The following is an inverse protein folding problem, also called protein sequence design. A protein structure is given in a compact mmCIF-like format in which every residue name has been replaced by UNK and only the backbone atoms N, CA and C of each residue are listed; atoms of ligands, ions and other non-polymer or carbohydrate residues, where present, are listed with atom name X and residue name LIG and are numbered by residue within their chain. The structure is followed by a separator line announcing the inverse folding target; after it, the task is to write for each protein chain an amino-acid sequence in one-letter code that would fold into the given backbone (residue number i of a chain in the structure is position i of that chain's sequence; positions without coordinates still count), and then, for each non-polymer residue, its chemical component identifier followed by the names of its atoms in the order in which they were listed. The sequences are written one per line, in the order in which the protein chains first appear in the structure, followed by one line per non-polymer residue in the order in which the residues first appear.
data_IF_621722874226
#
_entry.id   IF_621722874226
#
_cell.length_a   1.000
_cell.length_b   1.000
_cell.length_c   1.000
_cell.angle_alpha   90.00
_cell.angle_beta   90.00
_cell.angle_gamma   90.00
#
_symmetry.space_group_name_H-M   'P 1'
#
loop_
_entity.id
_entity.type
_entity.pdbx_description
1 polymer ?
#
# COMPACT_ATOMS: atom_id res chain seq x y z
N UNK A 1 27.55 -25.74 -21.12
CA UNK A 1 25.99 -26.22 -21.11
C UNK A 1 25.67 -25.25 -19.75
N UNK A 2 24.68 -24.55 -19.91
CA UNK A 2 23.95 -23.95 -19.10
C UNK A 2 23.06 -25.25 -18.07
N UNK A 3 23.24 -25.45 -16.89
CA UNK A 3 22.88 -26.28 -15.99
C UNK A 3 21.36 -26.18 -15.64
N UNK A 4 20.72 -27.19 -15.45
CA UNK A 4 19.23 -26.98 -15.38
C UNK A 4 18.92 -26.22 -13.78
N UNK A 5 18.85 -24.78 -13.74
CA UNK A 5 19.11 -23.81 -12.26
C UNK A 5 17.47 -24.40 -11.94
N UNK A 6 17.03 -25.07 -11.82
CA UNK A 6 15.46 -25.67 -11.86
C UNK A 6 15.44 -26.70 -10.39
N UNK A 7 16.32 -26.42 -9.54
CA UNK A 7 16.73 -27.56 -8.23
C UNK A 7 15.99 -26.22 -7.29
N UNK A 8 15.32 -27.19 -6.31
CA UNK A 8 14.39 -27.22 -5.09
C UNK A 8 14.62 -27.48 -3.84
N UNK A 9 14.45 -26.90 -3.00
CA UNK A 9 14.91 -27.62 -1.56
C UNK A 9 13.59 -28.68 -0.97
N UNK A 10 12.37 -27.64 -0.82
CA UNK A 10 11.32 -29.06 -0.50
C UNK A 10 10.26 -29.03 -2.24
N UNK A 11 10.05 -30.42 -2.11
CA UNK A 11 9.05 -30.95 -2.81
C UNK A 11 8.10 -29.78 -3.29
N UNK A 12 7.15 -29.27 -2.18
CA UNK A 12 6.15 -27.93 -2.00
C UNK A 12 6.34 -27.21 -3.34
N UNK A 13 7.59 -27.09 -3.21
CA UNK A 13 8.25 -25.30 -4.11
C UNK A 13 8.01 -25.85 -5.21
N UNK A 14 8.10 -26.56 -6.11
CA UNK A 14 7.67 -27.10 -7.37
C UNK A 14 6.19 -27.46 -7.85
N UNK A 15 6.25 -27.17 -9.08
CA UNK A 15 4.95 -27.66 -9.51
C UNK A 15 4.89 -28.92 -10.73
N UNK A 16 4.87 -29.96 -11.46
CA UNK A 16 4.28 -30.42 -10.51
C UNK A 16 5.30 -31.29 -8.95
N UNK A 17 4.60 -31.40 -7.83
CA UNK A 17 5.38 -31.83 -6.75
C UNK A 17 6.19 -33.03 -6.65
N UNK A 18 7.22 -32.89 -6.93
CA UNK A 18 8.52 -33.57 -7.02
C UNK A 18 10.38 -33.29 -6.59
N UNK A 19 10.26 -34.30 -5.12
CA UNK A 19 11.21 -34.78 -4.86
C UNK A 19 12.95 -34.57 -5.68
N UNK A 20 13.49 -33.48 -5.44
CA UNK A 20 15.01 -33.75 -6.16
C UNK A 20 15.83 -34.46 -5.56
N UNK A 21 17.30 -35.25 -6.36
CA UNK A 21 18.04 -36.20 -5.65
C UNK A 21 18.60 -35.71 -4.43
N UNK A 22 18.23 -36.51 -3.33
CA UNK A 22 18.85 -35.76 -2.00
C UNK A 22 19.98 -35.81 -1.69
N UNK A 23 21.29 -35.96 -2.73
CA UNK A 23 22.45 -35.76 -3.07
C UNK A 23 22.99 -34.28 -3.06
N UNK A 24 21.90 -34.13 -4.63
CA UNK A 24 21.96 -32.15 -4.61
C UNK A 24 21.63 -31.09 -3.56
N UNK A 25 20.58 -31.77 -2.86
CA UNK A 25 19.98 -30.85 -1.30
C UNK A 25 20.62 -31.10 -0.34
N UNK A 26 21.61 -32.28 -0.25
CA UNK A 26 22.32 -31.99 0.84
C UNK A 26 23.85 -31.54 0.61
N UNK A 27 24.13 -31.83 -0.68
CA UNK A 27 25.43 -30.33 -1.33
C UNK A 27 25.27 -29.24 -1.34
N UNK A 28 23.58 -28.71 -1.23
CA UNK A 28 23.30 -27.23 -1.12
C UNK A 28 23.28 -26.96 0.54
N UNK A 29 22.93 -27.48 1.26
CA UNK A 29 22.61 -27.65 2.69
C UNK A 29 24.07 -27.08 3.10
N UNK A 30 25.14 -28.39 2.89
CA UNK A 30 26.57 -28.66 3.09
C UNK A 30 27.40 -26.98 2.59
N UNK A 31 26.81 -26.24 1.41
CA UNK A 31 26.78 -25.08 1.05
C UNK A 31 27.03 -24.19 1.55
N UNK A 32 25.66 -24.22 2.05
CA UNK A 32 24.54 -22.78 2.99
C UNK A 32 25.60 -22.53 4.24
N UNK A 33 25.80 -23.70 5.11
CA UNK A 33 26.26 -23.93 6.47
C UNK A 33 27.77 -23.60 5.83
N UNK A 34 28.27 -24.35 5.11
CA UNK A 34 29.65 -23.30 4.86
C UNK A 34 30.02 -22.17 5.11
N UNK A 35 28.67 -21.37 4.40
CA UNK A 35 29.01 -20.13 4.01
C UNK A 35 27.83 -19.36 4.88
N UNK A 36 27.24 -20.31 5.88
CA UNK A 36 26.78 -19.38 7.08
C UNK A 36 25.47 -18.70 6.38
N UNK A 37 24.90 -18.85 5.49
CA UNK A 37 23.33 -18.93 5.16
C UNK A 37 22.59 -19.47 5.25
N UNK A 38 22.24 -18.22 6.30
CA UNK A 38 20.47 -19.35 6.55
C UNK A 38 19.27 -18.39 5.27
N UNK A 39 18.70 -19.49 5.13
CA UNK A 39 17.33 -19.47 4.21
C UNK A 39 16.39 -19.14 5.53
N UNK A 40 16.56 -17.59 5.32
CA UNK A 40 14.80 -16.75 6.07
C UNK A 40 13.90 -16.39 5.26
N UNK A 41 13.80 -16.60 3.85
CA UNK A 41 12.37 -16.02 3.08
C UNK A 41 11.36 -17.29 2.58
N UNK A 42 10.75 -17.58 3.65
CA UNK A 42 9.64 -18.41 3.90
C UNK A 42 8.15 -18.00 2.51
N UNK A 43 7.94 -16.60 2.52
CA UNK A 43 7.10 -16.39 1.50
C UNK A 43 7.38 -15.99 0.29
N UNK A 44 6.47 -17.08 -0.79
CA UNK A 44 6.95 -17.65 -1.86
C UNK A 44 5.33 -17.26 -2.63
N UNK A 45 5.93 -17.18 -4.14
CA UNK A 45 4.68 -16.79 -5.00
C UNK A 45 4.77 -17.55 -6.69
N UNK A 46 4.11 -18.44 -6.19
CA UNK A 46 4.03 -19.35 -7.93
C UNK A 46 3.25 -18.53 -8.97
N UNK A 47 3.94 -18.80 -10.16
CA UNK A 47 3.15 -18.31 -11.43
C UNK A 47 3.30 -19.18 -12.39
N UNK A 48 2.22 -19.57 -13.38
CA UNK A 48 2.40 -20.25 -14.70
C UNK A 48 2.90 -19.62 -15.49
N UNK A 49 3.77 -20.36 -16.04
CA UNK A 49 4.64 -19.83 -17.25
C UNK A 49 4.52 -18.68 -18.03
N UNK A 50 3.28 -19.10 -18.66
CA UNK A 50 2.35 -18.42 -19.35
C UNK A 50 1.73 -16.95 -18.98
N UNK A 51 1.97 -16.44 -17.77
CA UNK A 51 1.51 -15.71 -16.74
C UNK A 51 2.50 -14.93 -16.58
N UNK A 52 3.95 -15.11 -16.30
CA UNK A 52 5.27 -14.69 -16.00
C UNK A 52 5.48 -13.01 -16.56
N UNK A 53 5.09 -13.11 -18.37
CA UNK A 53 5.21 -11.93 -18.97
C UNK A 53 4.01 -10.45 -18.26
N UNK A 54 3.34 -10.76 -17.71
CA UNK A 54 2.56 -10.10 -16.81
C UNK A 54 2.67 -10.20 -15.58
N UNK A 55 3.29 -10.58 -15.05
CA UNK A 55 3.91 -10.19 -13.56
C UNK A 55 5.13 -9.24 -13.54
N UNK A 56 4.87 -8.46 -12.48
CA UNK A 56 6.24 -7.20 -12.50
C UNK A 56 6.06 -6.81 -11.01
N UNK A 57 6.99 -5.57 -10.82
CA UNK A 57 7.32 -5.16 -9.74
C UNK A 57 7.04 -5.82 -8.27
N UNK A 58 7.55 -6.92 -8.22
CA UNK A 58 8.32 -8.24 -7.07
C UNK A 58 8.93 -6.98 -5.86
N UNK A 59 8.22 -7.13 -4.82
CA UNK A 59 8.49 -6.23 -3.78
C UNK A 59 8.41 -6.70 -2.59
N UNK A 60 9.31 -6.76 -1.56
CA UNK A 60 9.45 -7.51 -0.31
C UNK A 60 9.14 -6.27 0.43
N UNK A 61 8.08 -5.79 1.64
CA UNK A 61 8.08 -4.87 2.07
C UNK A 61 7.50 -5.11 3.48
N UNK A 62 7.80 -4.13 4.43
CA UNK A 62 6.99 -4.54 5.82
C UNK A 62 5.63 -4.38 5.79
N UNK A 63 4.90 -5.33 6.35
CA UNK A 63 3.72 -6.13 6.76
C UNK A 63 3.37 -4.47 7.06
N UNK A 64 2.13 -4.30 7.30
CA UNK A 64 1.35 -3.29 7.74
C UNK A 64 0.28 -4.25 9.13
N UNK A 65 0.92 -5.35 9.08
CA UNK A 65 0.40 -6.06 10.17
C UNK A 65 1.19 -6.20 11.59
N UNK A 66 1.00 -6.58 12.66
CA UNK A 66 1.79 -6.92 13.42
C UNK A 66 2.52 -8.81 13.20
N UNK A 67 3.50 -8.55 12.30
CA UNK A 67 3.76 -10.45 12.00
C UNK A 67 5.33 -10.00 12.08
N UNK A 68 6.33 -10.71 12.10
CA UNK A 68 7.49 -11.15 12.33
C UNK A 68 8.12 -11.31 10.80
N UNK A 69 7.38 -11.89 9.57
CA UNK A 69 7.25 -11.84 8.80
C UNK A 69 7.03 -10.75 7.62
N UNK A 70 8.21 -10.02 6.55
CA UNK A 70 7.53 -9.39 5.44
C UNK A 70 6.76 -9.80 4.43
N UNK A 71 6.27 -8.99 3.98
CA UNK A 71 5.15 -9.13 3.11
C UNK A 71 5.77 -9.49 1.81
N UNK A 72 5.59 -10.78 0.74
CA UNK A 72 6.16 -10.57 -0.54
C UNK A 72 4.48 -10.09 -1.39
N UNK A 73 4.79 -9.55 -2.06
CA UNK A 73 3.83 -8.80 -3.42
C UNK A 73 4.42 -8.79 -4.54
N UNK A 74 3.41 -9.13 -5.61
CA UNK A 74 3.53 -8.87 -7.43
C UNK A 74 2.41 -7.97 -7.78
N UNK A 75 2.64 -7.71 -8.83
CA UNK A 75 1.54 -7.24 -9.50
C UNK A 75 1.37 -8.11 -10.92
N UNK A 76 -0.11 -8.08 -11.05
CA UNK A 76 -0.50 -9.17 -11.77
C UNK A 76 -1.08 -8.12 -12.95
N UNK A 77 -1.06 -8.16 -14.30
CA UNK A 77 -2.21 -7.82 -15.06
C UNK A 77 -2.88 -8.77 -16.00
N UNK A 78 -3.62 -8.50 -16.37
CA UNK A 78 -4.58 -9.50 -17.78
C UNK A 78 -4.79 -8.38 -18.95
N UNK A 79 -4.90 -9.49 -20.42
CA UNK A 79 -4.89 -8.33 -21.25
C UNK A 79 -6.53 -7.73 -21.60
N UNK A 80 -7.14 -8.73 -20.54
CA UNK A 80 -8.89 -8.54 -20.68
C UNK A 80 -9.01 -7.70 -19.29
N UNK A 81 -8.38 -6.81 -18.41
CA UNK A 81 -8.46 -6.23 -17.37
C UNK A 81 -9.38 -4.93 -17.81
N UNK A 82 -10.22 -4.67 -17.44
CA UNK A 82 -11.38 -3.55 -17.81
C UNK A 82 -10.25 -2.09 -17.22
N UNK A 83 -10.44 -1.05 -18.26
CA UNK A 83 -10.29 0.31 -18.21
C UNK A 83 -10.39 0.88 -16.49
N UNK A 84 -9.78 0.94 -15.47
CA UNK A 84 -10.34 1.21 -14.41
C UNK A 84 -9.83 3.15 -14.57
N UNK A 85 -11.02 3.95 -14.49
CA UNK A 85 -10.91 5.58 -14.94
C UNK A 85 -10.43 5.63 -13.78
N UNK A 86 -10.08 6.97 -13.46
CA UNK A 86 -9.52 7.73 -12.46
C UNK A 86 -10.72 7.99 -11.00
N UNK A 87 -11.58 7.50 -10.82
CA UNK A 87 -12.60 7.46 -9.67
C UNK A 87 -12.99 8.72 -9.80
N UNK A 88 -14.10 8.94 -8.66
CA UNK A 88 -14.20 10.15 -8.00
C UNK A 88 -13.09 10.60 -7.31
N UNK A 89 -12.82 12.04 -6.39
CA UNK A 89 -12.05 12.37 -5.72
C UNK A 89 -12.84 12.55 -4.01
N UNK A 90 -12.01 11.45 -3.30
CA UNK A 90 -12.50 11.49 -2.41
C UNK A 90 -11.41 12.38 -1.16
N UNK A 91 -11.64 13.24 -0.37
CA UNK A 91 -10.77 14.13 0.41
C UNK A 91 -9.98 13.04 1.84
N UNK A 92 -8.56 12.78 1.73
CA UNK A 92 -8.04 12.33 2.48
C UNK A 92 -8.42 11.96 3.98
N UNK A 93 -8.95 11.01 5.08
CA UNK A 93 -9.27 11.03 5.46
C UNK A 93 -8.39 12.15 7.42
N UNK A 94 -7.52 12.08 6.64
CA UNK A 94 -6.21 13.02 7.76
C UNK A 94 -6.46 14.29 7.62
N UNK A 95 -7.04 14.71 6.18
CA UNK A 95 -7.42 16.49 6.41
C UNK A 95 -8.66 16.45 7.07
N UNK A 96 -9.59 15.53 7.65
CA UNK A 96 -10.82 16.17 8.41
C UNK A 96 -10.29 17.00 9.30
N UNK A 97 -9.27 17.02 10.23
CA UNK A 97 -8.62 17.47 11.28
C UNK A 97 -7.81 18.37 11.17
N UNK A 98 -7.85 19.33 9.97
CA UNK A 98 -7.04 20.33 9.57
C UNK A 98 -7.29 21.52 9.81
N UNK A 99 -6.82 22.23 11.23
CA UNK A 99 -7.16 23.50 10.94
C UNK A 99 -7.72 24.64 10.37
N UNK A 100 -6.69 24.58 9.21
CA UNK A 100 -6.71 25.32 8.13
C UNK A 100 -7.89 25.37 7.15
N UNK A 101 -8.12 23.65 7.42
CA UNK A 101 -9.32 23.61 6.83
C UNK A 101 -10.57 24.13 7.34
N UNK A 102 -10.49 23.52 8.72
CA UNK A 102 -11.55 23.94 9.65
C UNK A 102 -11.85 25.25 9.83
N UNK A 103 -11.00 26.21 9.84
CA UNK A 103 -10.91 27.41 9.85
C UNK A 103 -11.41 27.91 8.49
N UNK A 104 -11.35 28.05 6.85
CA UNK A 104 -11.38 28.31 5.52
C UNK A 104 -13.42 27.83 5.58
N UNK A 105 -13.46 26.06 6.40
CA UNK A 105 -15.13 25.70 6.15
C UNK A 105 -15.99 26.58 6.95
N UNK A 106 -15.52 27.39 8.10
CA UNK A 106 -16.49 27.87 9.06
C UNK A 106 -16.59 29.69 8.31
N UNK A 107 -15.39 30.03 7.79
CA UNK A 107 -14.90 31.85 7.41
C UNK A 107 -16.11 31.56 5.95
N UNK A 108 -15.52 30.42 5.42
CA UNK A 108 -16.54 30.55 3.58
C UNK A 108 -17.75 29.81 3.92
N UNK A 109 -18.56 29.29 4.75
CA UNK A 109 -19.60 28.51 5.45
C UNK A 109 -20.48 29.66 5.60
N UNK A 110 -19.90 30.65 6.61
CA UNK A 110 -20.52 31.63 7.00
C UNK A 110 -21.32 32.77 6.11
N UNK A 111 -20.15 32.90 4.44
CA UNK A 111 -20.33 33.95 3.37
C UNK A 111 -20.98 33.17 2.60
N UNK A 112 -21.21 31.98 2.76
CA UNK A 112 -21.87 30.77 1.70
C UNK A 112 -23.69 31.04 2.26
N UNK A 113 -23.40 31.00 3.66
CA UNK A 113 -24.96 30.98 4.19
C UNK A 113 -25.31 32.59 3.78
N UNK A 114 -24.68 33.37 3.86
CA UNK A 114 -25.12 34.64 3.59
C UNK A 114 -25.25 35.25 2.29
N UNK A 115 -24.89 34.66 1.54
CA UNK A 115 -25.35 34.73 0.17
C UNK A 115 -26.41 33.65 -0.04
N UNK A 116 -26.96 32.74 0.44
CA UNK A 116 -27.85 32.15 0.35
C UNK A 116 -28.96 33.01 0.68
N UNK A 117 -29.09 33.88 1.86
CA UNK A 117 -30.09 34.52 2.24
C UNK A 117 -30.42 35.62 1.59
N UNK A 118 -29.50 36.08 1.14
CA UNK A 118 -29.14 37.00 -0.14
C UNK A 118 -30.33 36.46 -1.37
N UNK A 119 -29.75 35.48 -1.59
CA UNK A 119 -30.28 34.78 -2.63
C UNK A 119 -31.90 34.77 -2.65
N UNK A 120 -32.11 34.40 -1.84
CA UNK A 120 -33.50 33.60 -1.22
C UNK A 120 -34.75 35.15 -1.35
N UNK A 121 -33.78 36.15 -1.01
CA UNK A 121 -34.83 37.73 -0.69
C UNK A 121 -34.89 38.41 -2.16
N UNK A 122 -33.70 37.80 -3.68
CA UNK A 122 -33.79 38.35 -4.76
C UNK A 122 -35.15 37.88 -5.34
N UNK A 123 -35.92 38.81 -5.93
CA UNK A 123 -36.98 38.61 -6.52
C UNK A 123 -37.02 38.35 -8.21
N UNK A 124 -36.08 38.47 -8.62
CA UNK A 124 -35.32 38.36 -10.28
C UNK A 124 -34.41 37.03 -9.89
N UNK A 125 -34.89 35.87 -10.82
CA UNK A 125 -34.15 34.49 -11.06
C UNK A 125 -33.01 34.71 -12.04
N UNK A 126 -32.25 34.45 -11.87
CA UNK A 126 -30.93 34.22 -12.26
C UNK A 126 -30.09 32.87 -12.90
N UNK A 127 -30.12 32.24 -13.96
CA UNK A 127 -29.90 30.73 -14.07
C UNK A 127 -27.95 30.82 -13.95
N UNK A 128 -27.25 31.96 -13.68
CA UNK A 128 -26.12 31.79 -13.40
C UNK A 128 -25.98 32.44 -12.09
N UNK A 129 -26.11 32.65 -11.04
CA UNK A 129 -26.41 33.65 -9.95
C UNK A 129 -27.39 32.60 -8.90
N UNK A 130 -27.37 31.05 -8.47
CA UNK A 130 -28.21 30.84 -7.50
C UNK A 130 -27.43 30.17 -6.83
N UNK A 131 -28.36 29.43 -5.65
CA UNK A 131 -27.45 28.59 -4.70
C UNK A 131 -27.16 27.20 -5.29
N UNK A 132 -27.18 27.06 -6.22
CA UNK A 132 -26.69 25.82 -6.69
C UNK A 132 -24.88 26.17 -7.76
N UNK A 133 -25.01 27.60 -7.95
CA UNK A 133 -23.93 27.75 -8.47
C UNK A 133 -22.90 28.16 -7.25
N UNK A 134 -23.33 29.52 -6.58
CA UNK A 134 -22.76 29.43 -5.16
C UNK A 134 -22.26 28.27 -4.24
N UNK A 135 -22.92 26.98 -3.81
CA UNK A 135 -22.07 25.91 -3.70
C UNK A 135 -21.37 24.98 -4.02
N UNK A 136 -21.42 25.51 -5.63
CA UNK A 136 -20.98 24.94 -6.65
C UNK A 136 -19.02 25.27 -6.44
N UNK A 137 -19.18 26.84 -6.37
CA UNK A 137 -18.04 27.51 -5.90
C UNK A 137 -17.47 28.06 -4.79
N UNK A 138 -18.17 27.12 -4.08
CA UNK A 138 -17.70 27.15 -2.06
C UNK A 138 -17.40 25.89 -2.60
N UNK A 139 -17.55 24.82 -3.38
CA UNK A 139 -16.73 23.34 -3.59
C UNK A 139 -15.38 23.36 -4.22
N UNK A 140 -15.49 24.56 -5.00
CA UNK A 140 -14.50 24.12 -5.75
C UNK A 140 -13.66 24.76 -5.29
N UNK A 141 -13.60 26.25 -4.46
CA UNK A 141 -12.56 26.50 -3.37
C UNK A 141 -12.21 26.22 -2.12
N UNK A 142 -13.08 24.92 -1.69
CA UNK A 142 -12.79 23.61 -0.68
C UNK A 142 -11.92 23.05 -1.05
N UNK A 143 -12.27 21.96 -2.35
CA UNK A 143 -11.10 20.86 -2.83
C UNK A 143 -10.01 21.58 -3.46
N UNK A 144 -9.94 23.14 -3.75
CA UNK A 144 -8.71 23.42 -4.08
C UNK A 144 -7.70 23.36 -3.10
N UNK A 145 -8.29 24.21 -1.73
CA UNK A 145 -7.36 24.24 -0.35
C UNK A 145 -7.22 22.81 0.05
N UNK A 146 -8.25 21.59 -0.33
CA UNK A 146 -8.40 20.57 0.78
C UNK A 146 -7.10 20.02 -0.35
N UNK A 147 -7.02 19.88 -1.84
CA UNK A 147 -6.01 19.48 -2.59
C UNK A 147 -4.03 19.59 -2.44
N UNK A 148 -4.19 21.26 -1.97
CA UNK A 148 -3.05 21.80 -1.72
C UNK A 148 -2.46 21.63 -0.48
N UNK A 149 -3.32 21.00 0.56
CA UNK A 149 -3.09 20.48 1.74
C UNK A 149 -2.33 19.10 1.57
N UNK A 150 -3.37 18.76 0.83
CA UNK A 150 -2.89 17.07 0.85
C UNK A 150 -1.43 16.98 0.09
N UNK A 151 -1.11 17.43 -0.46
CA UNK A 151 0.33 17.81 -1.10
C UNK A 151 1.00 18.19 0.01
N UNK A 152 1.30 18.73 1.15
CA UNK A 152 1.91 19.31 1.71
C UNK A 152 1.86 17.96 2.77
N UNK A 153 1.08 17.60 3.13
CA UNK A 153 0.84 16.73 4.76
C UNK A 153 0.85 15.08 4.08
N UNK A 154 0.51 14.43 3.52
CA UNK A 154 0.54 13.41 2.90
C UNK A 154 1.78 12.70 2.52
N UNK A 155 2.93 13.42 2.00
CA UNK A 155 4.11 12.89 1.53
C UNK A 155 5.16 12.67 3.30
N UNK A 156 4.41 13.46 3.82
CA UNK A 156 5.58 13.59 5.40
C UNK A 156 5.67 11.88 5.73
N UNK A 157 4.56 11.38 6.18
CA UNK A 157 4.68 9.95 6.56
C UNK A 157 6.04 9.14 5.62
N UNK A 158 6.00 9.21 3.88
CA UNK A 158 6.47 8.31 2.42
C UNK A 158 8.29 9.27 3.02
N UNK A 159 8.62 10.24 3.15
CA UNK A 159 9.66 11.30 3.39
C UNK A 159 9.97 10.59 4.70
N UNK A 160 9.17 10.65 5.32
CA UNK A 160 10.05 9.76 7.10
C UNK A 160 10.48 8.14 6.90
N UNK A 161 9.88 7.49 6.50
CA UNK A 161 9.86 6.20 5.61
C UNK A 161 11.15 6.08 5.25
N UNK A 162 11.62 7.01 3.68
CA UNK A 162 12.46 6.82 3.00
C UNK A 162 13.80 7.58 3.52
N UNK A 163 14.00 8.46 4.52
CA UNK A 163 14.70 8.94 5.49
C UNK A 163 15.49 7.92 6.49
N UNK A 164 14.57 7.08 6.93
CA UNK A 164 15.10 5.71 7.82
C UNK A 164 15.35 4.69 7.41
N UNK A 165 14.73 4.19 5.92
CA UNK A 165 15.35 2.88 4.83
C UNK A 165 17.04 4.21 4.77
N UNK A 166 17.30 5.16 4.18
CA UNK A 166 18.53 5.42 4.21
C UNK A 166 19.36 5.82 5.00
N UNK A 167 18.82 5.68 6.45
CA UNK A 167 19.69 5.81 7.64
C UNK A 167 20.23 4.47 8.13
N UNK A 168 19.05 3.16 7.72
CA UNK A 168 19.33 1.89 8.13
C UNK A 168 20.33 1.36 7.09
N UNK A 169 20.26 1.66 5.87
CA UNK A 169 21.30 1.41 4.87
C UNK A 169 22.52 1.99 4.53
N UNK A 170 22.80 3.33 5.47
CA UNK A 170 24.13 3.78 6.04
C UNK A 170 24.92 3.21 7.10
N UNK A 171 23.90 2.51 8.33
CA UNK A 171 24.49 2.12 8.90
C UNK A 171 24.95 0.51 8.89
N UNK A 172 24.31 -0.16 8.33
CA UNK A 172 24.21 -1.42 7.99
C UNK A 172 25.63 -1.32 7.30
N UNK A 173 25.67 -0.66 6.57
CA UNK A 173 27.16 -1.01 5.31
C UNK A 173 28.24 -0.25 5.77
N UNK A 174 28.34 0.49 7.50
CA UNK A 174 29.04 1.36 7.83
C UNK A 174 30.55 0.26 8.35
N UNK A 175 31.13 -0.02 7.80
CA UNK A 175 32.67 -0.61 7.76
C UNK A 175 33.35 -0.16 9.26
N UNK A 176 33.10 1.25 9.70
CA UNK A 176 33.57 1.52 11.21
C UNK A 176 32.95 1.62 12.72
N UNK A 177 31.97 0.70 12.52
CA UNK A 177 30.89 0.12 13.50
C UNK A 177 31.33 -0.66 14.03
N UNK A 178 31.51 -1.39 15.34
CA UNK A 178 31.30 -2.68 16.00
C UNK A 178 29.83 -3.16 15.08
N UNK A 179 29.86 -5.01 14.99
CA UNK A 179 28.68 -5.47 14.61
C UNK A 179 27.62 -5.37 15.37
N UNK A 180 28.17 -5.59 16.78
CA UNK A 180 27.15 -5.41 17.85
C UNK A 180 26.14 -4.20 17.96
N UNK A 181 27.05 -3.05 17.69
CA UNK A 181 26.60 -1.61 17.47
C UNK A 181 25.83 -1.57 16.45
N UNK A 182 25.77 -2.00 14.92
CA UNK A 182 25.37 -1.80 13.65
C UNK A 182 24.03 -2.88 14.08
N UNK A 183 23.92 -3.95 14.74
CA UNK A 183 22.61 -4.97 15.17
C UNK A 183 21.82 -4.45 16.11
N UNK A 184 22.68 -3.80 16.80
CA UNK A 184 21.36 -3.40 17.88
C UNK A 184 20.83 -1.60 17.35
N UNK A 185 21.67 -0.74 16.89
CA UNK A 185 21.20 0.50 16.47
C UNK A 185 20.31 0.20 15.01
N UNK A 186 20.36 -0.86 14.10
CA UNK A 186 19.29 -0.80 12.99
C UNK A 186 18.16 -1.99 13.33
N UNK A 187 18.03 -2.36 14.88
CA UNK A 187 17.18 -3.45 14.83
C UNK A 187 16.28 -2.10 15.50
N UNK A 188 16.17 -1.05 16.11
CA UNK A 188 16.09 0.34 16.68
C UNK A 188 15.35 0.65 15.53
N UNK A 189 16.03 1.25 14.27
CA UNK A 189 15.54 2.04 13.18
C UNK A 189 14.78 1.01 12.62
N UNK A 190 14.76 -0.30 12.23
CA UNK A 190 13.86 -0.94 11.53
C UNK A 190 12.47 -1.02 12.68
N UNK A 191 11.97 -1.34 13.92
CA UNK A 191 11.42 -0.90 14.68
C UNK A 191 10.45 -0.06 14.36
N UNK A 192 10.93 0.76 14.44
CA UNK A 192 10.50 2.89 14.50
C UNK A 192 9.94 2.51 12.65
N UNK A 193 11.01 2.17 11.69
CA UNK A 193 10.51 2.27 10.34
C UNK A 193 9.01 1.28 10.56
N UNK A 194 8.75 0.22 11.19
CA UNK A 194 7.71 -0.68 10.93
C UNK A 194 6.57 0.12 11.71
N UNK A 195 6.58 1.04 12.80
CA UNK A 195 5.40 2.03 13.10
C UNK A 195 5.22 2.17 11.98
N UNK A 196 5.42 3.17 11.27
CA UNK A 196 5.35 4.39 10.43
C UNK A 196 4.72 3.51 8.95
N UNK A 197 5.19 2.22 8.85
CA UNK A 197 4.85 1.59 7.96
C UNK A 197 3.26 1.11 8.22
N UNK A 198 3.15 0.36 9.51
CA UNK A 198 2.07 0.44 9.73
C UNK A 198 1.10 1.07 9.51
N UNK A 199 1.29 2.36 9.92
CA UNK A 199 0.20 3.90 10.11
C UNK A 199 0.35 4.32 8.86
N UNK A 200 0.91 3.82 7.73
CA UNK A 200 0.83 4.32 6.30
C UNK A 200 -0.07 3.36 5.30
N UNK A 201 0.13 2.18 6.28
CA UNK A 201 -1.00 1.03 5.45
C UNK A 201 -2.67 1.20 6.20
N UNK A 202 -2.69 1.69 7.02
CA UNK A 202 -3.43 2.01 7.91
C UNK A 202 -4.54 3.02 7.40
N UNK A 203 -3.78 4.24 7.12
CA UNK A 203 -4.59 5.12 6.58
C UNK A 203 -5.07 4.69 4.84
N UNK A 204 -3.78 3.98 4.39
CA UNK A 204 -4.09 3.86 3.14
C UNK A 204 -5.22 2.37 3.20
N UNK A 205 -5.54 1.29 3.60
CA UNK A 205 -7.17 0.78 4.12
C UNK A 205 -8.27 1.96 4.29
N UNK A 206 -7.77 3.05 5.17
CA UNK A 206 -9.26 3.99 5.09
C UNK A 206 -9.23 4.44 4.14
N UNK A 207 -8.89 4.85 3.48
CA UNK A 207 -9.01 5.76 1.99
C UNK A 207 -9.30 4.39 1.27
N UNK A 208 -9.19 3.51 1.20
CA UNK A 208 -9.12 2.41 0.51
C UNK A 208 -11.30 1.74 0.59
N UNK A 209 -11.92 2.15 2.10
CA UNK A 209 -12.80 1.25 2.26
C UNK A 209 -13.41 2.85 1.93
N UNK A 210 -13.33 3.83 1.99
CA UNK A 210 -14.02 5.36 2.27
C UNK A 210 -13.94 5.32 0.68
N UNK A 211 -13.44 4.92 -0.55
CA UNK A 211 -13.59 5.06 -2.17
C UNK A 211 -14.35 4.05 -1.98
N UNK A 212 -14.27 2.99 -1.79
CA UNK A 212 -15.31 1.79 -2.07
C UNK A 212 -16.84 2.13 -1.92
N UNK A 213 -16.87 2.89 -0.53
CA UNK A 213 -18.53 2.90 0.04
C UNK A 213 -18.91 4.27 -1.25
N UNK A 214 -18.20 5.17 -1.40
CA UNK A 214 -18.61 6.05 -2.60
C UNK A 214 -19.12 5.21 -3.58
N UNK A 215 -18.11 4.25 -4.35
CA UNK A 215 -18.20 3.41 -5.44
C UNK A 215 -19.44 2.65 -5.23
N UNK A 216 -20.18 2.38 -4.28
CA UNK A 216 -21.36 1.63 -4.12
C UNK A 216 -22.36 2.21 -4.24
N UNK A 217 -22.20 3.47 -3.32
CA UNK A 217 -23.48 4.33 -3.64
C UNK A 217 -23.96 4.81 -4.73
N UNK A 218 -22.53 5.33 -5.58
CA UNK A 218 -23.01 6.25 -7.10
C UNK A 218 -23.10 5.32 -8.23
N UNK A 219 -23.60 3.75 -8.04
CA UNK A 219 -24.00 2.85 -9.18
C UNK A 219 -22.77 2.57 -9.95
N UNK A 220 -21.51 3.41 -10.23
CA UNK A 220 -20.59 2.86 -11.03
C UNK A 220 -19.31 2.05 -10.30
N UNK A 221 -19.81 0.85 -8.88
CA UNK A 221 -19.18 0.40 -9.52
C UNK A 221 -18.64 -0.19 -10.29
N UNK A 222 -17.17 -0.39 -10.80
CA UNK A 222 -17.10 -1.57 -11.70
C UNK A 222 -17.28 -3.00 -11.14
N UNK A 223 -18.24 -3.14 -11.58
CA UNK A 223 -18.99 -4.32 -11.13
C UNK A 223 -17.54 -5.49 -11.07
N UNK A 224 -17.06 -5.78 -9.93
CA UNK A 224 -16.17 -6.86 -9.20
C UNK A 224 -16.50 -8.30 -9.04
N UNK A 225 -17.08 -8.15 -10.14
CA UNK A 225 -17.26 -10.06 -10.62
C UNK A 225 -16.18 -10.31 -10.29
N UNK A 226 -16.16 -11.33 -9.52
CA UNK A 226 -15.24 -12.25 -8.84
C UNK A 226 -14.29 -13.15 -9.73
N UNK A 227 -14.55 -12.82 -11.03
CA UNK A 227 -13.74 -13.49 -12.25
C UNK A 227 -12.56 -12.56 -12.85
N UNK A 228 -11.11 -12.32 -12.42
CA UNK A 228 -10.08 -11.57 -12.97
C UNK A 228 -9.93 -10.49 -12.33
N UNK A 229 -9.82 -10.21 -11.46
CA UNK A 229 -8.97 -9.36 -10.42
C UNK A 229 -7.59 -8.78 -11.17
N UNK A 230 -7.70 -7.86 -11.14
CA UNK A 230 -6.15 -6.91 -10.61
C UNK A 230 -6.44 -6.93 -9.25
N UNK A 231 -5.52 -8.05 -9.25
CA UNK A 231 -5.27 -8.64 -7.47
C UNK A 231 -3.90 -7.70 -7.08
N UNK A 232 -3.33 -6.92 -6.66
CA UNK A 232 -2.40 -7.49 -5.23
C UNK A 232 -2.88 -8.95 -4.78
N UNK A 233 -2.08 -10.46 -5.58
CA UNK A 233 -2.73 -11.67 -4.82
C UNK A 233 -1.44 -11.67 -3.30
N UNK A 234 -2.70 -11.31 -2.31
CA UNK A 234 -2.24 -11.70 -1.05
C UNK A 234 -2.45 -13.09 -0.83
N UNK A 235 -1.45 -14.06 -0.81
CA UNK A 235 -1.17 -15.15 -0.33
C UNK A 235 -0.62 -15.12 0.95
N UNK A 236 -1.72 -15.67 2.04
CA UNK A 236 -1.85 -15.58 3.74
C UNK A 236 -1.44 -17.10 3.78
N UNK A 237 -0.11 -17.89 3.95
CA UNK A 237 -0.24 -19.38 4.65
C UNK A 237 -0.10 -19.07 5.78
N UNK A 238 -1.41 -19.38 6.73
CA UNK A 238 -1.05 -19.71 8.00
C UNK A 238 -1.26 -20.95 8.20
N UNK A 239 -0.19 -21.63 8.74
CA UNK A 239 -0.69 -22.98 9.02
C UNK A 239 -0.25 -22.89 10.74
N UNK A 240 -1.55 -22.94 11.60
CA UNK A 240 -1.72 -22.94 12.38
C UNK A 240 -1.61 -24.33 13.29
N UNK A 241 -0.69 -25.05 13.31
CA UNK A 241 -0.13 -26.57 13.49
C UNK A 241 -0.17 -26.11 15.01
N UNK A 242 -1.63 -26.26 16.05
CA UNK A 242 -1.56 -26.54 17.57
C UNK A 242 -2.09 -27.94 18.13
N UNK A 243 -1.12 -28.94 17.52
CA UNK A 243 -1.27 -30.42 18.77
C UNK A 243 -1.11 -29.53 20.08
N UNK A 244 -2.08 -29.16 20.33
CA UNK A 244 -1.84 -29.82 22.69
C UNK A 244 -1.74 -31.33 22.66
N UNK A 245 -0.94 -31.41 23.67
CA UNK A 245 -1.31 -33.06 24.21
C UNK A 245 -2.23 -33.43 24.81
#
# INVERSE_FOLDING_TARGET
MVGDCNMVEEPMDRLPMRSNKAALVDALDDLKSTLQMEDRCLDRIYVRTQCSDNCFKWKIELSGLKTDHKMVSVRFTSKSAPLVGGGRWVMPTHLLYNKTLADFVNQEGMNLEDSFDILENEIEWDANKNKQTAWADFRGKFIALARKRAKVVVPKITRKINTLEALIDAISNDPTLPEDERSLTTDILKAKLSALEQRRHCSTRAMAKARNILYRDTGRNPVFYPHKRLSKIYYFSSYFSANFP
#
